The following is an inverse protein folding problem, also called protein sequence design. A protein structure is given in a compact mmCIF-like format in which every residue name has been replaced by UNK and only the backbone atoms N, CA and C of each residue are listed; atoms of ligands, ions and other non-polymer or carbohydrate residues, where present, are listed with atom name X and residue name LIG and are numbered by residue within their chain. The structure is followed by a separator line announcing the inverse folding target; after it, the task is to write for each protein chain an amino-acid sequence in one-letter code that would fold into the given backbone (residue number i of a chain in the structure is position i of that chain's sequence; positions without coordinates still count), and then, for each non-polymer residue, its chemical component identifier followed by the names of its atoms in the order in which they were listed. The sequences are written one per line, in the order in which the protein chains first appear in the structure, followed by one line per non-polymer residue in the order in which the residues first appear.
data_IF_815940883929
#
_entry.id   IF_815940883929
#
_cell.length_a   1.000
_cell.length_b   1.000
_cell.length_c   1.000
_cell.angle_alpha   90.00
_cell.angle_beta   90.00
_cell.angle_gamma   90.00
#
_symmetry.space_group_name_H-M   'P 1'
#
loop_
_entity.id
_entity.type
_entity.pdbx_description
1 polymer ?
#
# COMPACT_ATOMS: atom_id res chain seq x y z
N UNK A 1 8.36 10.20 -33.65
CA UNK A 1 7.81 10.20 -32.54
C UNK A 1 6.61 9.63 -31.81
N UNK A 2 5.64 10.20 -32.50
CA UNK A 2 4.07 9.92 -32.03
C UNK A 2 3.72 8.17 -31.93
N UNK A 3 4.43 7.59 -32.71
CA UNK A 3 3.79 6.40 -32.94
C UNK A 3 4.31 5.27 -31.39
N UNK A 4 4.80 5.53 -31.26
CA UNK A 4 6.07 5.12 -30.15
C UNK A 4 5.18 5.57 -28.74
N UNK A 5 4.51 6.38 -28.86
CA UNK A 5 3.52 7.04 -27.47
C UNK A 5 1.89 6.14 -27.58
N UNK A 6 1.47 5.73 -28.68
CA UNK A 6 0.61 4.95 -28.81
C UNK A 6 0.23 3.58 -28.28
N UNK A 7 1.34 2.75 -28.90
CA UNK A 7 1.77 1.33 -28.23
C UNK A 7 1.83 1.24 -27.04
N UNK A 8 3.00 2.35 -26.12
CA UNK A 8 3.13 2.46 -24.96
C UNK A 8 1.64 2.46 -24.02
N UNK A 9 0.79 3.52 -24.66
CA UNK A 9 -0.15 3.86 -24.00
C UNK A 9 -1.29 2.44 -24.16
N UNK A 10 -1.15 1.86 -25.40
CA UNK A 10 -1.88 0.66 -25.56
C UNK A 10 -1.72 -0.65 -24.38
N UNK A 11 -0.31 -0.83 -24.00
CA UNK A 11 0.27 -1.50 -23.49
C UNK A 11 -0.46 -1.56 -21.72
N UNK A 12 -0.12 -0.22 -21.57
CA UNK A 12 -0.25 0.06 -20.12
C UNK A 12 -1.87 -0.09 -19.93
N UNK A 13 -2.44 0.43 -20.66
CA UNK A 13 -4.32 -0.07 -21.06
C UNK A 13 -4.71 -1.69 -20.30
N UNK A 14 -3.36 -2.49 -21.09
CA UNK A 14 -3.78 -3.82 -21.37
C UNK A 14 -3.64 -4.40 -19.80
N UNK A 15 -2.54 -4.23 -19.71
CA UNK A 15 -1.60 -4.14 -18.54
C UNK A 15 -2.88 -3.64 -17.32
N UNK A 16 -3.22 -2.40 -17.03
CA UNK A 16 -5.00 -2.13 -16.24
C UNK A 16 -5.68 -3.17 -16.41
N UNK A 17 -6.14 -3.31 -17.35
CA UNK A 17 -7.84 -4.23 -17.52
C UNK A 17 -7.36 -5.71 -16.97
N UNK A 18 -6.33 -5.92 -16.95
CA UNK A 18 -5.41 -7.10 -16.42
C UNK A 18 -5.44 -7.33 -14.77
N UNK A 19 -4.55 -6.26 -14.40
CA UNK A 19 -4.50 -5.96 -12.71
C UNK A 19 -6.25 -5.54 -12.41
N UNK A 20 -6.74 -5.18 -12.51
CA UNK A 20 -8.54 -4.70 -12.25
C UNK A 20 -8.94 -5.91 -12.32
N UNK A 21 -9.00 -6.77 -13.12
CA UNK A 21 -9.75 -8.22 -12.81
C UNK A 21 -8.73 -9.23 -12.14
N UNK A 22 -7.87 -9.02 -12.24
CA UNK A 22 -6.76 -10.13 -11.07
C UNK A 22 -7.12 -9.66 -9.91
N UNK A 23 -7.49 -8.38 -9.42
CA UNK A 23 -8.12 -7.69 -8.07
C UNK A 23 -9.03 -8.32 -7.78
N UNK A 24 -10.08 -8.07 -8.21
CA UNK A 24 -11.20 -8.69 -7.85
C UNK A 24 -11.33 -10.13 -7.72
N UNK A 25 -10.88 -11.19 -9.05
CA UNK A 25 -10.70 -12.38 -8.60
C UNK A 25 -10.32 -13.08 -7.58
N UNK A 26 -9.18 -11.75 -6.68
CA UNK A 26 -8.27 -12.22 -5.90
C UNK A 26 -8.88 -12.06 -4.63
N UNK A 27 -9.80 -11.24 -4.10
CA UNK A 27 -10.79 -10.67 -3.36
C UNK A 27 -11.70 -11.90 -3.73
N UNK A 28 -12.33 -12.02 -4.78
CA UNK A 28 -13.44 -13.23 -4.07
C UNK A 28 -13.04 -14.15 -3.88
N UNK A 29 -12.16 -15.23 -4.59
CA UNK A 29 -12.24 -16.15 -4.48
C UNK A 29 -10.31 -16.46 -3.61
N UNK A 30 -9.84 -15.70 -3.09
CA UNK A 30 -8.28 -16.12 -2.42
C UNK A 30 -7.51 -16.20 -3.72
N UNK A 31 -6.29 -15.73 -3.67
CA UNK A 31 -4.94 -15.90 -4.19
C UNK A 31 -4.58 -17.38 -5.07
N UNK A 32 -5.08 -18.14 -4.36
CA UNK A 32 -4.94 -19.85 -4.54
C UNK A 32 -6.16 -20.24 -5.50
N UNK A 33 -7.49 -19.75 -5.39
CA UNK A 33 -8.80 -19.96 -6.37
C UNK A 33 -8.84 -19.26 -7.14
N UNK A 34 -8.21 -17.94 -7.53
CA UNK A 34 -7.96 -17.00 -9.02
C UNK A 34 -6.76 -17.71 -10.00
N UNK A 35 -7.36 -18.77 -10.90
CA UNK A 35 -6.19 -18.87 -12.03
C UNK A 35 -6.56 -17.63 -12.85
N UNK A 36 -5.55 -18.14 -13.58
CA UNK A 36 -5.03 -17.03 -15.24
C UNK A 36 -6.59 -17.58 -16.14
N UNK A 37 -6.91 -18.36 -15.96
CA UNK A 37 -8.15 -18.46 -16.79
C UNK A 37 -9.42 -17.75 -16.50
N UNK A 38 -9.26 -17.42 -14.78
CA UNK A 38 -10.71 -16.66 -14.68
C UNK A 38 -10.43 -15.22 -15.22
N UNK A 39 -8.98 -15.00 -14.73
CA UNK A 39 -8.90 -13.62 -15.08
C UNK A 39 -8.60 -13.08 -16.32
N UNK A 40 -8.25 -14.28 -17.08
CA UNK A 40 -8.30 -13.85 -18.53
C UNK A 40 -9.59 -13.42 -18.99
N UNK A 41 -10.99 -14.52 -18.25
CA UNK A 41 -12.65 -14.14 -18.30
C UNK A 41 -13.12 -12.90 -17.94
N UNK A 42 -12.30 -12.34 -16.23
CA UNK A 42 -13.09 -11.15 -15.82
C UNK A 42 -12.17 -10.21 -16.79
N UNK A 43 -11.20 -10.60 -17.16
CA UNK A 43 -10.59 -9.45 -17.88
C UNK A 43 -11.22 -8.98 -19.22
N UNK A 44 -11.97 -10.11 -19.75
CA UNK A 44 -12.76 -9.82 -21.36
C UNK A 44 -11.56 -10.25 -22.70
N UNK A 45 -10.64 -11.06 -21.69
CA UNK A 45 -9.20 -11.52 -23.26
C UNK A 45 -9.11 -12.86 -23.13
N UNK A 46 -8.65 -13.32 -23.95
CA UNK A 46 -8.02 -14.69 -24.17
C UNK A 46 -6.83 -15.51 -22.79
N UNK A 47 -6.58 -15.98 -22.36
CA UNK A 47 -5.59 -16.82 -21.57
C UNK A 47 -4.12 -16.30 -22.15
N UNK A 48 -4.64 -16.84 -24.01
CA UNK A 48 -2.49 -16.30 -24.27
C UNK A 48 -2.52 -14.80 -24.74
N UNK A 49 -3.36 -14.17 -24.48
CA UNK A 49 -3.57 -12.54 -24.55
C UNK A 49 -3.02 -12.31 -23.27
N UNK A 50 -3.73 -12.74 -21.70
CA UNK A 50 -2.97 -12.33 -20.26
C UNK A 50 -1.76 -12.76 -20.27
N UNK A 51 -1.03 -14.13 -20.77
CA UNK A 51 0.66 -14.30 -20.95
C UNK A 51 0.89 -13.77 -21.64
N UNK A 52 1.03 -12.51 -22.90
CA UNK A 52 1.46 -11.48 -23.15
C UNK A 52 2.20 -10.54 -22.27
N UNK A 53 1.31 -10.23 -21.06
CA UNK A 53 1.70 -9.16 -20.48
C UNK A 53 1.83 -9.50 -19.04
N UNK A 54 1.52 -10.57 -18.79
CA UNK A 54 2.20 -11.07 -17.35
C UNK A 54 2.60 -12.71 -17.81
N UNK A 55 4.05 -13.38 -16.99
CA UNK A 55 4.19 -14.45 -17.52
C UNK A 55 3.50 -15.78 -16.47
N UNK A 56 3.20 -15.23 -15.03
CA UNK A 56 2.63 -15.95 -14.48
C UNK A 56 1.27 -14.88 -13.24
N UNK A 57 0.87 -15.75 -12.51
CA UNK A 57 -0.04 -15.17 -11.24
C UNK A 57 0.80 -14.10 -9.94
N UNK A 58 2.23 -14.75 -10.32
CA UNK A 58 3.16 -14.02 -8.92
C UNK A 58 3.27 -12.52 -9.90
N UNK A 59 3.51 -12.82 -11.25
CA UNK A 59 4.19 -11.48 -12.14
C UNK A 59 2.91 -10.17 -12.07
N UNK A 60 1.69 -10.78 -11.91
CA UNK A 60 0.55 -10.05 -11.76
C UNK A 60 0.51 -9.06 -10.19
N UNK A 61 0.64 -10.16 -8.99
CA UNK A 61 0.64 -9.84 -8.02
C UNK A 61 1.79 -8.64 -7.60
N UNK A 62 3.03 -9.02 -7.88
CA UNK A 62 4.40 -7.89 -7.97
C UNK A 62 3.81 -6.38 -8.75
N UNK A 63 3.53 -6.68 -9.75
CA UNK A 63 2.67 -5.31 -10.36
C UNK A 63 1.67 -4.65 -9.66
N UNK A 64 0.77 -5.48 -8.72
CA UNK A 64 -0.21 -4.72 -7.99
C UNK A 64 0.23 -4.29 -6.88
N UNK A 65 1.23 -5.12 -6.02
CA UNK A 65 2.22 -4.44 -5.20
C UNK A 65 2.59 -3.41 -5.21
N UNK A 66 3.10 -3.60 -6.51
CA UNK A 66 4.06 -2.00 -6.44
C UNK A 66 3.35 -1.04 -7.00
N UNK A 67 1.87 -0.93 -7.50
CA UNK A 67 1.43 0.28 -7.64
C UNK A 67 0.24 0.62 -5.82
N UNK A 68 0.25 -0.26 -5.57
CA UNK A 68 0.09 -0.03 -3.89
C UNK A 68 0.95 0.81 -3.39
N UNK A 69 2.59 0.21 -3.62
CA UNK A 69 3.03 1.19 -2.89
C UNK A 69 3.68 2.14 -3.36
N UNK A 70 3.87 2.53 -4.78
CA UNK A 70 3.73 3.38 -5.63
C UNK A 70 2.62 4.91 -5.13
N UNK A 71 1.33 4.47 -5.23
CA UNK A 71 0.42 5.30 -4.32
C UNK A 71 0.41 5.50 -2.81
N UNK A 72 1.33 4.87 -2.21
CA UNK A 72 1.73 4.99 -0.73
C UNK A 72 2.77 6.06 -0.89
N UNK A 73 3.58 5.80 -1.44
CA UNK A 73 4.75 6.93 -2.05
C UNK A 73 4.50 8.54 -2.28
N UNK A 74 3.67 8.03 -3.26
CA UNK A 74 3.20 9.74 -3.48
C UNK A 74 1.94 10.29 -2.33
N UNK A 75 1.31 9.51 -1.71
CA UNK A 75 0.75 10.25 -0.39
C UNK A 75 1.80 10.75 0.43
N UNK A 76 3.31 10.45 0.88
CA UNK A 76 4.30 10.68 1.31
C UNK A 76 5.00 11.59 1.13
N UNK A 77 5.07 11.79 -0.28
CA UNK A 77 5.41 13.24 -0.57
C UNK A 77 4.62 14.14 -0.83
N UNK A 78 3.22 14.05 -0.45
CA UNK A 78 1.89 15.50 -1.08
C UNK A 78 2.59 16.19 0.05
N UNK A 79 2.26 17.77 -0.21
CA UNK A 79 2.73 18.88 0.49
C UNK A 79 0.84 18.54 1.57
N UNK A 80 1.63 18.71 3.00
CA UNK A 80 0.12 18.47 4.08
C UNK A 80 0.72 17.99 5.31
N UNK A 81 -0.40 18.14 6.32
CA UNK A 81 -0.50 17.55 7.95
C UNK A 81 -0.61 15.48 7.61
N UNK A 82 0.60 14.87 7.41
CA UNK A 82 1.14 13.90 7.18
C UNK A 82 0.49 13.18 8.74
N UNK A 83 1.01 13.89 9.88
CA UNK A 83 0.95 13.22 10.91
C UNK A 83 -1.00 13.58 11.17
N UNK A 84 -1.59 14.57 10.90
CA UNK A 84 -2.72 14.49 11.21
C UNK A 84 -3.43 13.34 10.39
N UNK A 85 -3.11 13.35 9.70
CA UNK A 85 -3.76 12.21 8.17
C UNK A 85 -3.66 11.20 8.65
N UNK A 86 -2.78 10.58 9.23
CA UNK A 86 -2.42 9.30 10.40
C UNK A 86 -3.01 8.84 11.68
N UNK A 87 -3.44 9.97 12.19
CA UNK A 87 -4.21 9.90 13.63
C UNK A 87 -5.16 9.79 13.18
N UNK A 88 -6.06 10.37 12.45
CA UNK A 88 -7.11 10.22 11.34
C UNK A 88 -7.56 8.96 11.48
N UNK A 89 -7.03 8.46 10.37
CA UNK A 89 -6.58 6.84 9.77
C UNK A 89 -6.07 5.94 11.28
N UNK A 90 -5.83 6.40 11.64
CA UNK A 90 -5.69 4.94 13.15
C UNK A 90 -6.55 5.38 13.76
N UNK A 91 -7.21 6.74 14.12
CA UNK A 91 -8.52 6.24 15.26
C UNK A 91 -9.73 6.05 14.25
N UNK A 92 -10.25 6.64 13.38
CA UNK A 92 -11.30 6.07 12.66
C UNK A 92 -10.89 4.72 12.03
N UNK A 93 -10.14 4.21 11.39
CA UNK A 93 -9.85 2.95 10.49
C UNK A 93 -10.41 3.22 9.51
N UNK A 94 -11.04 4.24 9.33
CA UNK A 94 -11.73 4.98 7.65
C UNK A 94 -9.96 5.48 6.90
N UNK A 95 -10.38 5.47 5.76
CA UNK A 95 -9.49 6.61 4.98
C UNK A 95 -9.61 7.43 4.53
N UNK A 96 -9.64 8.80 5.03
CA UNK A 96 -10.61 9.92 4.49
C UNK A 96 -10.27 9.81 2.79
N UNK A 97 -11.02 10.17 1.97
CA UNK A 97 -11.00 9.98 0.54
C UNK A 97 -10.74 9.06 -0.15
N UNK A 98 -11.37 8.12 0.19
CA UNK A 98 -11.52 6.47 -0.55
C UNK A 98 -12.07 6.69 -2.23
N UNK A 99 -11.59 6.76 -2.53
CA UNK A 99 -11.48 5.78 -4.19
C UNK A 99 -11.60 4.53 -3.67
N UNK A 100 -12.64 3.95 -4.49
CA UNK A 100 -13.28 2.66 -4.22
C UNK A 100 -11.70 1.43 -4.16
N UNK A 101 -10.74 2.04 -4.63
CA UNK A 101 -9.78 0.97 -4.99
C UNK A 101 -9.06 1.02 -3.75
N UNK A 102 -9.04 1.97 -2.60
CA UNK A 102 -8.19 1.37 -1.18
C UNK A 102 -8.57 0.72 -0.10
N UNK A 103 -9.68 0.49 -0.22
CA UNK A 103 -10.33 -0.37 0.79
C UNK A 103 -10.44 -1.63 -0.05
N UNK A 104 -10.39 -1.90 -1.57
CA UNK A 104 -9.66 -3.27 -1.85
C UNK A 104 -8.20 -3.27 -2.02
N UNK A 105 -7.15 -2.35 -1.85
CA UNK A 105 -6.05 -2.20 -1.54
C UNK A 105 -5.99 -3.07 -0.22
N UNK A 106 -6.10 -2.76 0.89
CA UNK A 106 -6.13 -2.97 2.24
C UNK A 106 -6.22 -4.82 2.74
N UNK A 107 -7.87 -4.94 1.86
CA UNK A 107 -8.22 -6.50 2.00
C UNK A 107 -7.12 -7.31 0.87
N UNK A 108 -6.70 -6.89 -0.04
CA UNK A 108 -5.79 -7.63 -1.16
C UNK A 108 -4.55 -7.71 -0.32
N UNK A 109 -3.69 -6.54 0.44
CA UNK A 109 -2.62 -6.74 0.80
C UNK A 109 -2.80 -7.64 2.21
N UNK A 110 -3.64 -7.89 2.83
CA UNK A 110 -3.79 -9.05 4.11
C UNK A 110 -3.75 -10.27 3.05
N UNK A 111 -4.46 -10.75 2.08
CA UNK A 111 -4.35 -11.81 1.17
C UNK A 111 -3.18 -12.03 0.62
N UNK A 112 -2.36 -11.09 0.16
CA UNK A 112 -0.82 -10.95 -0.08
C UNK A 112 0.15 -11.24 1.04
N UNK A 113 -0.13 -11.02 1.95
CA UNK A 113 0.83 -10.84 3.10
C UNK A 113 0.71 -12.86 3.67
N UNK A 114 -0.83 -13.19 3.71
CA UNK A 114 -1.30 -14.50 3.68
C UNK A 114 -0.22 -15.29 3.04
N UNK A 115 -0.84 -15.52 2.06
CA UNK A 115 0.50 -15.74 0.59
C UNK A 115 1.71 -15.64 0.96
N UNK A 116 2.57 -14.72 1.18
CA UNK A 116 3.71 -14.69 1.90
C UNK A 116 4.47 -15.59 2.66
N UNK A 117 3.40 -16.20 3.36
CA UNK A 117 3.65 -17.31 4.68
C UNK A 117 4.15 -18.52 4.14
N UNK A 118 3.68 -18.85 3.06
CA UNK A 118 3.74 -20.06 2.32
C UNK A 118 4.54 -19.77 0.93
N UNK A 119 4.84 -18.74 0.17
CA UNK A 119 5.10 -18.84 -0.98
C UNK A 119 6.48 -17.82 -0.81
N UNK A 120 7.55 -18.22 -1.17
CA UNK A 120 9.01 -17.66 -0.74
C UNK A 120 9.08 -16.50 -1.88
N UNK A 121 8.90 -16.83 -3.07
CA UNK A 121 8.51 -15.76 -4.26
C UNK A 121 7.25 -14.62 -3.64
N UNK A 122 6.26 -15.15 -3.09
CA UNK A 122 5.14 -13.52 -2.66
C UNK A 122 6.42 -12.58 -1.91
N UNK A 123 6.70 -13.53 -0.71
CA UNK A 123 7.70 -12.67 0.20
C UNK A 123 8.79 -12.07 -0.41
N UNK A 124 9.30 -12.37 -0.89
CA UNK A 124 10.81 -11.91 -1.40
C UNK A 124 9.70 -10.28 -2.58
N UNK A 125 8.64 -10.38 -3.12
CA UNK A 125 7.67 -9.24 -3.52
C UNK A 125 7.75 -7.81 -2.36
N UNK A 126 6.99 -8.97 -0.94
CA UNK A 126 6.92 -7.90 -0.37
C UNK A 126 7.81 -7.26 0.37
N UNK A 127 8.99 -7.98 0.71
CA UNK A 127 10.38 -7.61 1.47
C UNK A 127 10.70 -6.58 0.76
N UNK A 128 10.60 -6.56 -0.97
CA UNK A 128 10.83 -5.47 -1.59
C UNK A 128 10.25 -4.59 -1.45
N UNK A 129 9.14 -3.91 -1.66
CA UNK A 129 7.79 -3.43 -1.57
C UNK A 129 8.36 -2.50 0.08
N UNK A 130 8.31 -3.24 0.92
CA UNK A 130 8.88 -3.08 2.19
C UNK A 130 10.03 -1.58 2.44
N UNK A 131 10.98 -2.48 1.87
CA UNK A 131 12.18 -1.92 1.79
C UNK A 131 12.16 -0.35 0.91
N UNK A 132 11.49 -0.39 -0.09
CA UNK A 132 11.27 0.28 -0.72
C UNK A 132 10.58 1.64 0.21
N UNK A 133 9.32 1.45 0.57
CA UNK A 133 8.70 2.59 1.78
C UNK A 133 9.56 2.83 2.89
N UNK A 134 10.36 2.10 3.58
CA UNK A 134 11.44 2.35 4.46
C UNK A 134 12.12 2.98 4.17
N UNK A 135 13.02 2.99 2.71
CA UNK A 135 14.24 4.02 2.95
C UNK A 135 13.29 5.40 2.34
N UNK A 136 12.49 5.52 1.64
CA UNK A 136 12.02 6.72 0.94
C UNK A 136 10.54 7.43 2.82
N UNK A 137 10.52 6.80 3.55
CA UNK A 137 9.81 7.10 4.73
C UNK A 137 10.97 7.75 5.61
N UNK A 138 11.84 7.31 6.12
CA UNK A 138 13.43 7.29 6.36
C UNK A 138 13.91 8.46 5.76
N UNK A 139 13.86 8.63 4.53
CA UNK A 139 14.60 10.28 3.91
C UNK A 139 13.53 11.58 3.89
N UNK A 140 12.37 11.25 4.18
CA UNK A 140 11.36 12.05 4.10
C UNK A 140 11.36 12.85 5.84
N UNK A 141 11.57 11.73 6.45
CA UNK A 141 11.58 11.89 8.07
C UNK A 141 13.05 12.74 8.15
N UNK A 142 13.90 11.61 7.17
CA UNK A 142 14.98 12.62 8.29
C UNK A 142 15.63 14.11 7.52
N UNK A 143 14.45 14.26 6.68
CA UNK A 143 14.88 16.07 6.10
C UNK A 143 13.89 16.55 6.89
N UNK A 144 12.77 15.87 7.61
CA UNK A 144 11.58 16.79 8.52
C UNK A 144 12.21 17.21 9.66
N UNK A 145 13.34 16.08 10.58
CA UNK A 145 14.18 15.89 11.57
C UNK A 145 15.32 15.72 11.74
N UNK A 146 15.78 16.39 10.52
CA UNK A 146 17.30 16.80 11.03
C UNK A 146 18.30 16.33 12.76
N UNK A 147 17.39 16.69 13.44
CA UNK A 147 18.14 16.48 14.82
C UNK A 147 18.29 15.09 15.54
N UNK A 148 17.36 14.03 14.81
CA UNK A 148 17.55 12.66 14.46
C UNK A 148 18.10 12.09 14.04
N UNK A 149 18.57 11.23 14.83
CA UNK A 149 19.62 10.18 14.58
C UNK A 149 19.21 9.50 13.42
N UNK A 150 20.47 8.74 12.69
CA UNK A 150 19.51 7.42 11.79
C UNK A 150 18.65 6.31 12.23
N UNK A 151 19.21 5.78 13.65
CA UNK A 151 18.76 4.77 14.21
C UNK A 151 17.25 5.10 14.82
N UNK A 152 17.07 6.48 15.45
CA UNK A 152 15.90 7.07 15.79
C UNK A 152 14.94 7.15 14.47
N UNK A 153 15.24 7.26 13.36
CA UNK A 153 14.41 7.28 12.10
C UNK A 153 14.30 6.31 11.84
N UNK A 154 14.83 5.03 11.69
CA UNK A 154 14.48 3.62 11.62
C UNK A 154 13.20 3.30 12.59
N UNK A 155 13.62 3.40 14.21
CA UNK A 155 12.57 3.00 15.06
C UNK A 155 10.96 3.72 14.82
N UNK A 156 11.24 4.93 14.08
CA UNK A 156 10.04 6.00 13.81
C UNK A 156 9.53 5.06 12.97
N UNK A 157 10.23 4.83 11.77
CA UNK A 157 9.34 4.42 10.63
C UNK A 157 8.60 3.22 10.74
N UNK A 158 9.53 2.14 11.42
CA UNK A 158 8.89 1.01 11.49
C UNK A 158 7.89 1.17 12.58
N UNK A 159 8.06 1.91 14.05
CA UNK A 159 6.95 1.78 14.66
C UNK A 159 5.42 2.57 13.73
N UNK A 160 5.47 3.29 13.28
CA UNK A 160 4.67 3.59 11.80
C UNK A 160 3.66 2.48 10.71
N UNK A 161 4.99 2.03 10.43
CA UNK A 161 4.93 1.08 9.63
C UNK A 161 3.81 -0.21 10.90
N UNK A 162 3.93 -0.49 11.84
CA UNK A 162 3.45 -1.58 12.83
C UNK A 162 1.99 -0.83 12.90
N UNK A 163 1.75 0.33 13.01
CA UNK A 163 0.41 1.15 13.44
C UNK A 163 -0.15 1.23 12.59
N UNK A 164 0.09 1.30 10.98
CA UNK A 164 -0.35 1.32 9.98
C UNK A 164 -0.83 0.01 9.52
N UNK A 165 -0.21 -1.23 9.82
CA UNK A 165 -0.62 -2.55 9.28
C UNK A 165 -1.45 -3.38 10.37
N UNK A 166 -1.53 -2.97 11.66
CA UNK A 166 -2.03 -3.31 12.89
C UNK A 166 -3.65 -2.62 12.44
N UNK A 167 -3.49 -1.55 12.06
CA UNK A 167 -4.93 -0.68 11.77
C UNK A 167 -5.84 -1.19 10.53
N UNK A 168 -4.77 -2.50 9.35
CA UNK A 168 -5.80 -2.50 8.23
C UNK A 168 -6.16 -3.68 8.92
N UNK A 169 -4.95 -4.60 9.43
CA UNK A 169 -5.66 -6.01 10.41
C UNK A 169 -6.83 -6.15 10.79
N UNK A 170 -6.86 -5.02 11.81
CA UNK A 170 -8.16 -4.43 12.63
C UNK A 170 -9.12 -4.09 11.80
N UNK A 171 -9.05 -3.51 10.77
CA UNK A 171 -10.54 -3.20 9.81
C UNK A 171 -11.62 -4.25 9.99
N UNK A 172 -11.44 -5.32 10.12
CA UNK A 172 -12.51 -6.64 10.46
C UNK A 172 -13.46 -6.76 11.44
N UNK A 173 -12.42 -5.90 12.26
CA UNK A 173 -13.17 -5.79 13.64
C UNK A 173 -13.78 -4.23 14.19
N UNK A 174 -15.10 -4.42 14.64
CA UNK A 174 -15.76 -3.04 14.67
C UNK A 174 -14.75 -2.33 15.98
N UNK A 175 -14.56 -1.00 16.14
CA UNK A 175 -14.15 -0.06 16.96
C UNK A 175 -14.20 -0.39 18.16
N UNK A 176 -13.57 -0.45 19.60
CA UNK A 176 -14.04 -0.66 20.82
C UNK A 176 -14.36 0.33 21.77
N UNK A 177 -13.84 1.55 21.33
CA UNK A 177 -13.20 2.67 22.22
C UNK A 177 -14.05 4.25 21.06
N UNK A 178 -14.33 4.89 21.56
CA UNK A 178 -14.68 6.07 20.62
C UNK A 178 -13.44 6.77 19.79
N UNK A 179 -13.80 7.07 18.49
CA UNK A 179 -12.52 7.71 17.64
C UNK A 179 -11.86 9.09 18.30
N UNK A 180 -13.11 9.98 18.84
CA UNK A 180 -12.40 10.94 19.81
C UNK A 180 -11.08 10.72 20.69
N UNK A 181 -11.84 9.69 21.84
CA UNK A 181 -10.71 9.10 22.59
C UNK A 181 -9.30 8.71 22.09
N UNK A 182 -9.50 7.27 21.00
CA UNK A 182 -8.48 7.26 20.19
C UNK A 182 -7.51 8.66 19.38
N UNK A 183 -8.27 9.33 19.09
CA UNK A 183 -7.66 10.89 18.14
C UNK A 183 -6.85 11.10 19.17
N UNK A 184 -7.44 11.12 19.93
CA UNK A 184 -6.21 12.34 21.55
C UNK A 184 -5.52 11.42 21.99
N UNK A 185 -5.59 10.08 22.47
CA UNK A 185 -4.65 9.36 22.68
C UNK A 185 -3.35 9.35 21.70
N UNK A 186 -3.51 8.92 20.23
CA UNK A 186 -2.84 8.92 19.30
C UNK A 186 -2.01 10.04 19.15
N UNK A 187 -2.37 11.43 18.59
CA UNK A 187 -1.89 13.06 19.11
C UNK A 187 -1.22 12.79 19.97
N UNK A 188 -0.97 12.55 21.36
CA UNK A 188 -0.33 12.62 22.49
C UNK A 188 0.80 11.58 22.41
N UNK A 189 0.79 10.60 21.33
CA UNK A 189 1.88 9.55 21.61
C UNK A 189 2.45 10.49 20.51
N UNK A 190 1.95 10.68 19.30
CA UNK A 190 3.13 11.27 17.79
C UNK A 190 3.75 12.30 17.93
N UNK A 191 2.87 13.33 19.33
CA UNK A 191 3.75 14.79 20.05
C UNK A 191 4.67 14.29 20.67
N UNK A 192 4.97 12.75 21.32
CA UNK A 192 5.55 12.64 22.42
C UNK A 192 7.33 12.15 21.21
N UNK A 193 6.88 11.32 19.97
CA UNK A 193 7.70 10.75 19.43
C UNK A 193 8.24 11.20 18.36
N UNK A 194 7.49 12.37 17.62
CA UNK A 194 8.09 13.80 16.71
C UNK A 194 8.06 15.07 17.61
N UNK A 195 9.05 15.56 18.07
CA UNK A 195 9.13 16.41 18.77
C UNK A 195 8.80 17.95 17.68
N UNK A 196 8.40 19.28 18.13
CA UNK A 196 7.95 19.86 17.29
C UNK A 196 9.21 20.27 16.05
N UNK A 197 9.26 20.59 15.30
CA UNK A 197 10.17 21.52 14.30
C UNK A 197 10.15 22.94 15.21
N UNK A 198 11.09 23.19 15.75
CA UNK A 198 11.42 24.49 16.22
C UNK A 198 11.67 25.66 14.85
N UNK A 199 10.65 25.75 14.15
CA UNK A 199 11.28 27.17 13.16
C UNK A 199 12.03 27.93 13.87
N UNK A 200 12.92 28.13 13.27
CA UNK A 200 14.08 29.24 14.03
C UNK A 200 13.17 30.08 12.75
N UNK A 201 13.00 31.64 13.21
CA UNK A 201 12.14 32.55 12.57
C UNK A 201 13.52 33.21 12.10
#
# INVERSE_FOLDING_TARGET
VQHTDTKTARIHARRDQIVKAARLCFRRSGFHGAGMAEIAKHAQLSVGQVYRYFENKDAIIEEIVSRIVNNKLQLLTQTGDHTSRMIQKLSTRIIPESDDTREDDQALMLEVTAEATRSPRVAAILQEADSRLFQQASTLLQQRYPQLTPPQIAARVELMAVLSEGTTFRSVAPLKASPEELHQLYQHIFNHIFPETTTND
#
